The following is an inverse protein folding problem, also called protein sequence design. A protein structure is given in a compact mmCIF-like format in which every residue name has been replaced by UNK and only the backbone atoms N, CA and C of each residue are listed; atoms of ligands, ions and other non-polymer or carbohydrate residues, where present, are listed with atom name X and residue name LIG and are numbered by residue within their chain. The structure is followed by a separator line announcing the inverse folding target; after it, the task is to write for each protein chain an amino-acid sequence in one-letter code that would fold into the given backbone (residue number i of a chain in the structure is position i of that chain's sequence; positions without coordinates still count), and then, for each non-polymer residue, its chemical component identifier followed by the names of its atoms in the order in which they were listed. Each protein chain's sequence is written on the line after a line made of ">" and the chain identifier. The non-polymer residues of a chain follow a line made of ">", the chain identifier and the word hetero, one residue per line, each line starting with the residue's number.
data_IF_414260821092
#
_entry.id   IF_414260821092
#
_cell.length_a   1.000
_cell.length_b   1.000
_cell.length_c   1.000
_cell.angle_alpha   90.00
_cell.angle_beta   90.00
_cell.angle_gamma   90.00
#
_symmetry.space_group_name_H-M   'P 1'
#
loop_
_entity.id
_entity.type
_entity.pdbx_description
1 polymer ?
#
# COMPACT_ATOMS: atom_id res chain seq x y z
N UNK A 1 -58.78 28.42 -4.80
CA UNK A 1 -57.73 27.40 -5.36
C UNK A 1 -56.65 28.46 -5.07
N UNK A 2 -55.53 27.84 -3.98
CA UNK A 2 -54.07 28.54 -4.30
C UNK A 2 -52.66 27.86 -4.86
N UNK A 3 -52.64 28.58 -5.51
CA UNK A 3 -51.40 27.51 -6.45
C UNK A 3 -50.10 27.79 -5.82
N UNK A 4 -49.92 26.61 -5.51
CA UNK A 4 -48.59 26.04 -4.91
C UNK A 4 -46.99 26.47 -5.84
N UNK A 5 -46.62 27.19 -5.25
CA UNK A 5 -44.99 27.79 -6.38
C UNK A 5 -44.43 25.83 -6.22
N UNK A 6 -44.24 25.82 -7.05
CA UNK A 6 -43.11 24.33 -7.58
C UNK A 6 -41.56 24.94 -7.15
N UNK A 7 -41.22 24.81 -6.30
CA UNK A 7 -39.59 25.42 -6.14
C UNK A 7 -38.81 24.86 -7.09
N UNK A 8 -37.78 25.80 -7.58
CA UNK A 8 -36.93 25.36 -8.97
C UNK A 8 -36.20 24.32 -7.79
N UNK A 9 -36.20 22.98 -9.06
CA UNK A 9 -35.31 21.50 -8.32
C UNK A 9 -33.53 21.86 -8.42
N UNK A 10 -32.98 22.46 -8.00
CA UNK A 10 -31.54 22.83 -7.85
C UNK A 10 -30.57 22.13 -7.96
N UNK A 11 -30.94 20.54 -7.66
CA UNK A 11 -30.51 19.51 -8.31
C UNK A 11 -30.24 18.85 -9.32
N UNK A 12 -30.91 19.58 -10.17
CA UNK A 12 -30.64 18.85 -11.95
C UNK A 12 -29.42 19.18 -12.72
N UNK A 13 -28.75 18.19 -12.71
CA UNK A 13 -27.01 17.87 -13.42
C UNK A 13 -26.33 18.46 -12.42
N UNK A 14 -26.59 18.09 -10.99
CA UNK A 14 -25.11 17.97 -10.13
C UNK A 14 -25.00 16.89 -10.28
N UNK A 15 -25.11 15.72 -10.42
CA UNK A 15 -24.49 14.36 -10.30
C UNK A 15 -23.40 14.36 -11.77
N UNK A 16 -23.89 14.99 -12.77
CA UNK A 16 -23.33 14.99 -13.92
C UNK A 16 -22.31 16.24 -14.33
N UNK A 17 -22.28 17.37 -13.24
CA UNK A 17 -21.17 18.18 -13.24
C UNK A 17 -19.99 17.62 -12.62
N UNK A 18 -20.47 16.95 -11.68
CA UNK A 18 -20.07 16.37 -10.49
C UNK A 18 -18.70 15.35 -11.11
N UNK A 19 -19.36 14.45 -12.14
CA UNK A 19 -18.62 13.17 -12.67
C UNK A 19 -17.94 13.71 -13.50
N UNK A 20 -18.17 14.82 -14.60
CA UNK A 20 -17.36 15.94 -15.66
C UNK A 20 -15.81 15.91 -15.08
N UNK A 21 -16.24 16.93 -13.48
CA UNK A 21 -15.19 17.62 -12.42
C UNK A 21 -14.36 16.04 -12.46
N UNK A 22 -15.07 15.36 -12.07
CA UNK A 22 -14.13 14.13 -11.04
C UNK A 22 -12.97 13.38 -12.49
N UNK A 23 -13.89 13.61 -13.79
CA UNK A 23 -13.26 13.14 -15.42
C UNK A 23 -11.84 13.74 -15.08
N UNK A 24 -11.59 15.02 -15.18
CA UNK A 24 -11.42 16.34 -15.70
C UNK A 24 -10.39 16.52 -14.74
N UNK A 25 -10.14 15.51 -13.57
CA UNK A 25 -9.79 16.58 -12.41
C UNK A 25 -8.02 15.61 -12.03
N UNK A 26 -7.25 16.20 -11.16
CA UNK A 26 -6.25 15.24 -11.19
C UNK A 26 -5.91 14.92 -9.24
N UNK A 27 -5.48 14.15 -9.27
CA UNK A 27 -5.17 13.24 -8.03
C UNK A 27 -5.55 14.07 -6.82
N UNK A 28 -6.33 14.58 -5.99
CA UNK A 28 -6.46 15.10 -4.77
C UNK A 28 -7.06 16.61 -4.65
N UNK A 29 -7.69 16.57 -5.44
CA UNK A 29 -8.59 18.14 -6.18
C UNK A 29 -9.58 18.23 -5.73
N UNK A 30 -10.35 17.02 -5.75
CA UNK A 30 -12.15 16.61 -5.55
C UNK A 30 -11.69 16.74 -3.82
N UNK A 31 -12.46 17.08 -2.88
CA UNK A 31 -12.68 16.94 -1.72
C UNK A 31 -13.60 15.96 -1.03
N UNK A 32 -12.67 15.30 -0.22
CA UNK A 32 -13.54 14.19 0.47
C UNK A 32 -14.79 13.57 0.66
N UNK A 33 -15.57 14.38 0.81
CA UNK A 33 -16.97 14.16 1.10
C UNK A 33 -17.21 14.22 -0.50
N UNK A 34 -16.87 14.95 -1.56
CA UNK A 34 -17.29 14.73 -3.19
C UNK A 34 -17.22 13.28 -3.81
N UNK A 35 -16.10 12.89 -3.30
CA UNK A 35 -15.61 11.37 -2.85
C UNK A 35 -16.31 10.42 -3.03
N UNK A 36 -16.87 10.45 -1.72
CA UNK A 36 -17.72 9.92 -1.07
C UNK A 36 -19.06 10.01 -1.79
N UNK A 37 -19.71 11.24 -1.93
CA UNK A 37 -21.19 11.41 -2.60
C UNK A 37 -21.26 10.91 -3.75
N UNK A 38 -19.90 10.67 -4.92
CA UNK A 38 -20.03 10.13 -5.87
C UNK A 38 -20.09 8.76 -5.71
N UNK A 39 -19.40 8.29 -5.31
CA UNK A 39 -19.44 6.95 -4.79
C UNK A 39 -21.16 6.47 -4.61
N UNK A 40 -21.57 7.17 -3.56
CA UNK A 40 -22.85 6.91 -3.01
C UNK A 40 -24.25 7.31 -4.50
N UNK A 41 -23.64 7.82 -4.96
CA UNK A 41 -24.85 8.26 -6.06
C UNK A 41 -24.91 6.63 -6.54
N UNK A 42 -23.87 5.59 -6.91
CA UNK A 42 -23.94 4.09 -7.41
C UNK A 42 -25.35 3.05 -6.50
N UNK A 43 -25.50 3.45 -5.14
CA UNK A 43 -25.88 2.84 -4.15
C UNK A 43 -27.48 3.70 -3.93
N UNK A 44 -27.33 5.03 -4.31
CA UNK A 44 -29.03 5.81 -4.25
C UNK A 44 -28.90 6.73 -5.69
N UNK A 45 -29.88 6.12 -6.62
CA UNK A 45 -29.75 6.48 -8.04
C UNK A 45 -30.84 7.79 -8.16
N UNK A 46 -31.66 7.81 -6.77
CA UNK A 46 -32.45 9.09 -6.93
C UNK A 46 -32.40 9.74 -5.47
N UNK A 47 -31.57 10.16 -4.90
CA UNK A 47 -31.34 10.28 -3.68
C UNK A 47 -30.36 11.40 -3.51
N UNK A 48 -30.61 12.50 -2.63
CA UNK A 48 -28.93 13.54 -2.50
C UNK A 48 -28.44 12.79 -1.52
N UNK A 49 -27.27 12.57 -1.80
CA UNK A 49 -26.03 12.08 -0.78
C UNK A 49 -24.85 12.70 -0.08
N UNK A 50 -24.64 14.03 -0.37
CA UNK A 50 -23.92 14.79 -0.04
C UNK A 50 -24.09 15.02 1.39
N UNK A 51 -24.92 15.10 1.93
CA UNK A 51 -25.09 14.96 3.47
C UNK A 51 -25.13 13.66 3.91
N UNK A 52 -25.08 12.22 3.35
CA UNK A 52 -24.86 10.99 3.54
C UNK A 52 -23.34 10.97 3.81
N UNK A 53 -22.37 11.34 2.97
CA UNK A 53 -21.03 11.57 3.04
C UNK A 53 -20.62 11.82 3.56
N UNK A 54 -21.11 13.88 4.10
CA UNK A 54 -20.59 14.45 4.89
C UNK A 54 -20.83 13.88 6.43
N UNK A 55 -22.07 13.15 6.99
CA UNK A 55 -22.17 12.36 7.83
C UNK A 55 -21.28 11.63 8.25
N UNK A 56 -21.03 10.40 6.94
CA UNK A 56 -20.02 9.48 7.50
C UNK A 56 -18.85 10.02 7.24
N UNK A 57 -18.21 10.97 6.71
CA UNK A 57 -16.68 11.49 7.39
C UNK A 57 -16.60 11.89 8.62
N UNK A 58 -18.10 12.81 9.08
CA UNK A 58 -17.82 13.34 10.19
C UNK A 58 -17.79 12.37 12.02
N UNK A 59 -18.28 11.20 11.23
CA UNK A 59 -18.32 9.83 12.62
C UNK A 59 -16.90 9.32 12.35
N UNK A 60 -16.74 8.95 11.13
CA UNK A 60 -15.08 8.34 11.08
C UNK A 60 -14.10 8.79 10.49
N UNK A 61 -14.35 10.09 10.67
CA UNK A 61 -13.28 11.25 10.58
C UNK A 61 -12.53 11.30 9.26
N UNK A 62 -12.36 10.14 7.87
CA UNK A 62 -11.82 10.09 7.16
C UNK A 62 -12.08 9.42 5.78
N UNK A 63 -12.07 9.35 4.64
CA UNK A 63 -12.02 8.26 3.82
C UNK A 63 -11.83 6.89 4.22
N UNK A 64 -10.79 6.85 4.86
CA UNK A 64 -9.97 5.56 5.35
C UNK A 64 -11.05 5.39 6.29
N UNK A 65 -11.10 5.93 7.28
CA UNK A 65 -12.05 5.79 8.35
C UNK A 65 -13.02 5.13 7.97
N UNK A 66 -13.85 5.68 7.11
CA UNK A 66 -15.22 4.87 6.75
C UNK A 66 -15.12 3.55 6.04
N UNK A 67 -14.11 3.31 5.04
CA UNK A 67 -13.62 2.35 4.84
C UNK A 67 -13.62 0.87 5.56
N UNK A 68 -12.39 1.45 6.90
CA UNK A 68 -12.23 0.63 7.71
C UNK A 68 -13.46 0.35 8.85
N UNK A 69 -14.53 1.28 9.24
CA UNK A 69 -15.68 1.18 9.95
C UNK A 69 -16.38 0.12 9.74
N UNK A 70 -16.29 -0.91 10.74
CA UNK A 70 -17.01 -2.06 11.33
C UNK A 70 -18.34 -2.13 10.33
N UNK A 71 -19.29 -2.69 9.72
CA UNK A 71 -20.27 -2.82 8.82
C UNK A 71 -21.49 -2.41 10.12
N UNK A 72 -21.90 -2.99 11.31
CA UNK A 72 -22.24 -2.59 12.88
C UNK A 72 -22.17 -1.22 12.31
N UNK A 73 -21.02 -0.63 12.48
CA UNK A 73 -21.04 0.86 12.96
C UNK A 73 -21.70 1.27 11.77
N UNK A 74 -21.02 1.14 10.88
CA UNK A 74 -21.69 1.92 9.51
C UNK A 74 -23.44 1.68 9.56
N UNK A 75 -23.91 0.75 9.39
CA UNK A 75 -25.38 0.76 9.94
C UNK A 75 -26.62 1.65 10.58
N UNK A 76 -25.49 2.17 12.04
CA UNK A 76 -25.70 2.85 12.62
C UNK A 76 -25.88 4.56 12.35
N UNK A 77 -25.51 4.74 10.97
CA UNK A 77 -25.77 6.20 10.04
C UNK A 77 -27.53 6.14 9.42
N UNK A 78 -28.27 7.21 9.67
CA UNK A 78 -29.53 6.96 9.26
C UNK A 78 -29.22 6.85 7.87
N UNK A 79 -29.78 6.11 7.05
CA UNK A 79 -30.06 6.09 5.64
C UNK A 79 -28.80 5.44 4.95
N UNK A 80 -27.48 4.84 5.64
CA UNK A 80 -27.07 3.42 5.54
C UNK A 80 -27.60 2.74 5.49
N UNK A 81 -28.12 1.76 4.45
CA UNK A 81 -28.82 0.19 4.71
C UNK A 81 -27.38 -0.79 4.07
N UNK A 82 -27.51 -1.91 4.84
CA UNK A 82 -26.87 -3.00 4.29
C UNK A 82 -25.88 -3.33 2.78
N UNK A 83 -27.15 -3.08 1.71
CA UNK A 83 -26.14 -3.01 0.35
C UNK A 83 -25.22 -2.05 0.97
N UNK A 84 -25.15 -0.75 1.30
CA UNK A 84 -23.99 0.32 0.93
C UNK A 84 -23.13 -0.07 1.84
N UNK A 85 -23.25 -0.50 3.18
CA UNK A 85 -22.53 -0.95 4.17
C UNK A 85 -21.60 -1.85 3.38
N UNK A 86 -22.15 -3.35 2.33
CA UNK A 86 -21.36 -4.27 1.60
C UNK A 86 -20.75 -3.27 0.95
N UNK A 87 -21.08 -2.49 -0.12
CA UNK A 87 -20.52 -1.61 -1.20
C UNK A 87 -19.07 -1.09 -0.28
N UNK A 88 -18.93 -0.17 0.21
CA UNK A 88 -18.17 0.36 1.22
C UNK A 88 -16.83 -1.19 2.11
N UNK A 89 -17.53 -1.60 2.11
CA UNK A 89 -16.58 -3.19 2.42
C UNK A 89 -16.03 -3.77 1.30
N UNK A 90 -16.59 -4.04 0.33
CA UNK A 90 -16.12 -4.21 -1.08
C UNK A 90 -15.14 -3.27 -1.56
N UNK A 91 -15.60 -1.78 -1.65
CA UNK A 91 -14.20 -1.15 -1.80
C UNK A 91 -12.94 -1.05 -0.94
N UNK A 92 -12.67 -1.37 -0.01
CA UNK A 92 -11.85 -1.67 0.99
C UNK A 92 -10.99 -2.97 0.45
N UNK A 93 -12.25 -4.25 0.35
CA UNK A 93 -10.99 -5.38 0.21
C UNK A 93 -10.23 -4.94 -1.50
N UNK A 94 -11.59 -4.55 -2.74
CA UNK A 94 -10.87 -4.48 -3.48
C UNK A 94 -9.30 -2.89 -3.31
N UNK A 95 -9.21 -2.19 -2.59
CA UNK A 95 -8.29 -1.25 -2.25
C UNK A 95 -7.03 -2.34 -1.59
N UNK A 96 -7.54 -2.87 -0.68
CA UNK A 96 -6.44 -3.68 0.07
C UNK A 96 -6.03 -5.04 -0.87
N UNK A 97 -6.54 -5.49 -2.17
CA UNK A 97 -5.70 -6.39 -3.18
C UNK A 97 -5.09 -5.29 -3.94
N UNK A 98 -5.44 -4.01 -4.05
CA UNK A 98 -4.39 -3.02 -4.94
C UNK A 98 -3.25 -2.31 -3.98
N UNK A 99 -3.55 -2.34 -2.88
CA UNK A 99 -2.32 -1.58 -2.23
C UNK A 99 -1.44 -2.91 -1.52
N UNK A 100 -2.29 -4.21 -1.12
CA UNK A 100 -1.47 -5.35 -1.16
C UNK A 100 -0.88 -6.33 -2.20
N UNK A 101 -0.11 -6.20 -2.52
CA UNK A 101 -0.05 -6.96 -3.67
C UNK A 101 -0.26 -8.53 -3.72
N UNK A 102 -0.66 -8.74 -4.44
CA UNK A 102 -0.82 -10.40 -4.46
C UNK A 102 -0.77 -11.85 -3.83
N UNK A 103 -2.07 -12.00 -2.75
CA UNK A 103 -1.57 -13.10 -1.25
C UNK A 103 -1.35 -14.29 -2.17
N UNK A 104 -1.09 -14.10 -3.24
CA UNK A 104 -0.05 -15.69 -4.17
C UNK A 104 1.03 -15.72 -3.48
N UNK A 105 1.79 -14.02 -3.57
CA UNK A 105 3.26 -14.22 -3.06
C UNK A 105 3.47 -14.28 -2.12
N UNK A 106 2.63 -14.20 -1.09
CA UNK A 106 2.99 -14.69 0.56
C UNK A 106 3.31 -15.77 0.86
N UNK A 107 2.15 -17.12 0.42
CA UNK A 107 2.41 -18.33 0.86
C UNK A 107 4.18 -18.95 0.28
N UNK A 108 4.17 -18.16 -0.86
CA UNK A 108 5.80 -18.28 -1.63
C UNK A 108 7.09 -17.99 -0.58
N UNK A 109 6.94 -17.13 0.77
CA UNK A 109 7.79 -16.87 1.59
C UNK A 109 7.49 -17.79 2.54
N UNK A 110 6.57 -18.97 2.61
CA UNK A 110 6.77 -20.02 3.90
C UNK A 110 7.49 -20.94 4.27
N UNK A 111 8.78 -20.66 3.80
CA UNK A 111 9.73 -20.72 4.14
C UNK A 111 11.42 -19.94 3.40
N UNK A 112 12.43 -20.68 3.75
CA UNK A 112 13.83 -19.68 3.94
C UNK A 112 13.74 -20.29 2.15
N UNK A 113 13.87 -21.61 1.72
CA UNK A 113 13.80 -21.67 0.46
C UNK A 113 13.21 -21.00 -0.35
N UNK A 114 12.03 -21.09 -0.03
CA UNK A 114 10.86 -20.28 -0.66
C UNK A 114 11.07 -18.29 -1.11
N UNK A 115 11.72 -18.34 0.15
CA UNK A 115 12.39 -16.82 0.02
C UNK A 115 13.55 -16.55 -1.36
N UNK A 116 14.46 -18.02 -1.17
CA UNK A 116 15.35 -18.26 -2.18
C UNK A 116 14.62 -17.93 -3.72
N UNK A 117 13.76 -18.67 -3.96
CA UNK A 117 13.30 -19.22 -5.08
C UNK A 117 12.94 -18.05 -5.27
N UNK A 118 12.05 -16.90 -4.29
CA UNK A 118 10.70 -15.49 -5.14
C UNK A 118 12.33 -14.83 -5.50
N UNK A 119 12.75 -14.78 -4.62
CA UNK A 119 13.79 -13.56 -5.01
C UNK A 119 14.93 -13.86 -6.64
N UNK A 120 15.56 -14.77 -6.68
CA UNK A 120 15.80 -15.54 -7.58
C UNK A 120 14.65 -15.34 -8.87
N UNK A 121 13.90 -15.55 -9.17
CA UNK A 121 12.65 -15.04 -10.04
C UNK A 121 12.46 -14.22 -10.36
N UNK A 122 12.33 -13.01 -8.93
CA UNK A 122 12.42 -11.78 -9.40
C UNK A 122 13.39 -10.75 -9.69
N UNK A 123 14.22 -11.33 -9.43
CA UNK A 123 15.89 -10.62 -9.59
C UNK A 123 17.04 -10.95 -10.12
N UNK A 124 17.17 -12.37 -10.52
CA UNK A 124 18.19 -12.62 -11.08
C UNK A 124 18.37 -13.01 -12.84
N UNK A 125 17.42 -12.02 -13.47
CA UNK A 125 17.67 -11.78 -14.36
C UNK A 125 17.03 -10.41 -14.80
N UNK A 126 17.55 -9.43 -14.04
CA UNK A 126 16.79 -8.10 -14.07
C UNK A 126 18.56 -7.82 -14.86
N UNK A 127 18.26 -6.85 -15.89
CA UNK A 127 19.58 -6.29 -16.59
C UNK A 127 20.38 -5.14 -15.77
N UNK A 128 19.68 -4.33 -15.00
CA UNK A 128 19.83 -3.15 -13.90
C UNK A 128 19.79 -3.84 -12.63
N UNK A 129 20.51 -2.85 -11.60
CA UNK A 129 20.45 -2.97 -10.50
C UNK A 129 19.33 -2.46 -9.65
N UNK A 130 18.98 -3.38 -8.64
CA UNK A 130 17.74 -2.92 -8.23
C UNK A 130 17.83 -3.35 -6.46
N UNK A 131 17.94 -2.45 -5.84
CA UNK A 131 17.20 -2.60 -4.37
C UNK A 131 16.15 -2.63 -3.89
N UNK A 132 15.59 -4.00 -2.90
CA UNK A 132 14.70 -3.35 -2.70
C UNK A 132 14.41 -4.35 -1.21
N UNK A 133 13.16 -4.24 -0.30
CA UNK A 133 13.04 -4.59 0.96
C UNK A 133 11.91 -5.76 1.07
N UNK A 134 11.74 -6.42 1.92
CA UNK A 134 10.60 -7.11 2.18
C UNK A 134 10.36 -6.93 3.48
N UNK A 135 9.37 -6.89 3.87
CA UNK A 135 8.31 -6.18 4.95
C UNK A 135 7.83 -7.10 5.82
N UNK A 136 8.14 -7.69 7.00
CA UNK A 136 7.71 -8.61 7.49
C UNK A 136 7.28 -8.60 8.77
N UNK A 137 5.76 -9.13 9.21
CA UNK A 137 5.22 -8.92 10.82
C UNK A 137 6.21 -9.66 11.57
N UNK A 138 5.64 -10.10 13.02
CA UNK A 138 6.25 -10.84 14.14
C UNK A 138 5.97 -12.19 13.35
N UNK A 139 4.99 -12.88 12.81
CA UNK A 139 5.03 -13.93 12.44
C UNK A 139 5.39 -14.61 11.38
N UNK A 140 6.59 -13.74 11.04
CA UNK A 140 7.28 -13.55 9.37
C UNK A 140 6.56 -13.62 8.07
N UNK A 141 5.57 -13.68 8.66
CA UNK A 141 4.41 -12.98 7.06
C UNK A 141 5.11 -11.67 6.45
N UNK A 142 5.20 -11.77 5.24
CA UNK A 142 5.50 -10.94 4.33
C UNK A 142 4.61 -9.66 4.58
N UNK A 143 4.69 -8.58 4.67
CA UNK A 143 3.54 -7.12 4.72
C UNK A 143 3.97 -6.56 3.15
N UNK A 144 4.65 -6.69 2.81
CA UNK A 144 5.22 -5.71 1.35
C UNK A 144 6.45 -5.97 0.87
N UNK A 145 6.87 -6.05 -0.47
CA UNK A 145 8.12 -6.29 -1.01
C UNK A 145 7.57 -4.84 -1.64
N UNK A 146 8.93 -3.90 -1.36
CA UNK A 146 9.39 -2.60 -2.15
C UNK A 146 10.11 -2.90 -2.87
N UNK A 147 10.12 -1.83 -4.05
CA UNK A 147 11.64 -1.54 -4.77
C UNK A 147 12.07 -0.64 -4.08
N UNK A 148 12.97 0.17 -3.84
CA UNK A 148 13.34 1.19 -3.09
C UNK A 148 14.70 2.12 -4.10
N UNK A 149 15.48 1.16 -4.74
CA UNK A 149 16.17 1.34 -5.93
C UNK A 149 16.17 1.22 -7.28
N UNK A 150 16.36 1.46 -8.51
CA UNK A 150 16.30 0.86 -9.51
C UNK A 150 17.52 2.15 -10.08
N UNK A 151 18.53 0.94 -10.90
CA UNK A 151 19.12 1.85 -12.05
C UNK A 151 20.96 1.34 -12.30
N UNK A 152 21.55 2.32 -12.82
CA UNK A 152 22.57 2.06 -13.62
C UNK A 152 23.75 2.87 -12.26
N UNK A 153 24.72 2.74 -12.16
CA UNK A 153 25.83 3.11 -11.31
C UNK A 153 25.92 4.36 -10.20
N UNK A 154 25.05 5.18 -11.28
CA UNK A 154 25.32 6.87 -10.34
C UNK A 154 23.93 6.76 -9.13
N UNK A 155 24.49 6.53 -8.56
CA UNK A 155 23.86 6.51 -6.60
C UNK A 155 23.03 7.56 -6.62
N UNK A 156 21.93 7.00 -6.98
CA UNK A 156 20.64 7.22 -5.81
C UNK A 156 20.67 6.29 -4.74
N UNK A 157 21.36 7.52 -3.74
CA UNK A 157 21.52 6.25 -2.14
C UNK A 157 21.02 5.74 -1.58
N UNK A 158 20.27 4.56 -1.38
CA UNK A 158 19.40 3.90 -0.22
C UNK A 158 19.70 4.61 0.99
N UNK A 159 18.50 5.09 1.12
CA UNK A 159 18.38 6.19 2.43
C UNK A 159 17.72 5.18 3.56
N UNK A 160 18.09 4.97 4.42
CA UNK A 160 17.35 4.31 5.52
C UNK A 160 16.39 4.36 6.38
N UNK A 161 16.19 6.06 5.99
CA UNK A 161 15.15 7.03 6.79
C UNK A 161 13.78 6.42 6.28
N UNK A 162 13.68 6.25 4.33
CA UNK A 162 12.12 5.80 4.13
C UNK A 162 12.28 4.42 4.37
N UNK A 163 13.10 3.21 4.07
CA UNK A 163 12.78 1.89 4.53
C UNK A 163 12.35 1.91 5.80
N UNK A 164 13.12 2.62 6.83
CA UNK A 164 12.20 3.20 8.44
C UNK A 164 10.71 3.75 9.12
N UNK A 165 10.43 4.66 7.76
CA UNK A 165 9.16 5.20 7.29
C UNK A 165 7.93 4.11 6.84
N UNK A 166 8.29 3.24 5.95
CA UNK A 166 7.85 2.04 5.48
C UNK A 166 7.50 1.03 7.05
N UNK A 167 8.98 0.62 7.25
CA UNK A 167 9.10 0.20 8.70
C UNK A 167 7.82 0.59 9.62
N UNK A 168 7.52 1.27 9.98
CA UNK A 168 6.56 2.09 10.90
C UNK A 168 5.45 2.44 10.52
N UNK A 169 4.96 2.42 9.01
CA UNK A 169 3.29 2.62 8.48
C UNK A 169 2.92 1.08 8.37
N UNK A 170 3.81 0.33 8.12
CA UNK A 170 2.63 -1.31 7.74
C UNK A 170 3.35 -1.83 9.49
N UNK A 171 3.72 -1.52 10.21
CA UNK A 171 4.17 -2.26 11.30
C UNK A 171 4.74 -3.37 11.27
N UNK A 172 5.82 -2.93 10.23
CA UNK A 172 7.08 -4.19 10.22
C UNK A 172 7.59 -4.36 11.45
N UNK A 173 8.23 -5.88 11.73
CA UNK A 173 8.54 -5.97 12.67
C UNK A 173 10.53 -6.89 12.21
N UNK A 174 10.30 -6.93 11.18
CA UNK A 174 11.83 -7.23 10.83
C UNK A 174 11.38 -7.06 9.49
N UNK A 175 12.79 -7.13 8.40
CA UNK A 175 13.28 -6.95 7.19
C UNK A 175 13.86 -7.85 6.61
N UNK A 176 13.54 -8.33 5.27
CA UNK A 176 14.96 -8.67 4.47
C UNK A 176 15.62 -8.15 3.12
N UNK A 177 16.67 -7.22 3.02
CA UNK A 177 17.25 -6.59 2.41
C UNK A 177 17.62 -7.38 1.12
N UNK A 178 17.24 -6.97 -0.30
CA UNK A 178 17.56 -7.85 -1.74
C UNK A 178 17.95 -6.85 -2.64
N UNK A 179 19.19 -7.32 -2.81
CA UNK A 179 19.59 -6.41 -4.50
C UNK A 179 20.26 -7.77 -5.26
N UNK A 180 20.06 -7.48 -6.92
CA UNK A 180 20.67 -7.82 -7.91
C UNK A 180 21.94 -7.38 -8.11
N UNK A 181 22.81 -8.43 -8.22
CA UNK A 181 24.20 -7.85 -9.35
C UNK A 181 23.81 -8.21 -10.79
N UNK A 182 23.42 -7.35 -11.80
CA UNK A 182 23.30 -7.66 -13.23
C UNK A 182 24.70 -8.34 -13.52
N UNK A 183 25.96 -8.24 -12.94
CA UNK A 183 27.39 -8.80 -13.07
C UNK A 183 27.61 -10.19 -13.19
N UNK A 184 27.00 -10.60 -12.34
CA UNK A 184 26.30 -12.36 -12.15
C UNK A 184 27.53 -12.32 -10.99
N UNK A 185 28.52 -12.01 -10.75
CA UNK A 185 29.05 -11.67 -9.14
C UNK A 185 28.62 -11.89 -7.89
N UNK A 186 27.52 -12.46 -7.41
CA UNK A 186 26.98 -12.02 -5.98
C UNK A 186 27.36 -11.60 -4.66
N UNK A 187 28.94 -11.79 -4.64
CA UNK A 187 30.14 -11.26 -3.53
C UNK A 187 29.41 -9.62 -3.33
N UNK A 188 29.13 -9.56 -1.62
CA UNK A 188 29.16 -8.34 -1.21
C UNK A 188 30.76 -7.36 -1.92
N UNK A 189 30.18 -5.66 -2.39
CA UNK A 189 31.06 -4.95 -2.14
C UNK A 189 31.41 -4.32 -0.61
N UNK A 190 32.35 -3.48 -0.72
CA UNK A 190 32.80 -2.59 0.86
C UNK A 190 31.33 -1.81 1.24
N UNK A 191 30.58 -1.28 -0.25
CA UNK A 191 29.61 -0.58 0.23
C UNK A 191 28.33 -0.83 0.41
N UNK A 192 28.16 -2.70 0.12
CA UNK A 192 26.56 -3.27 0.58
C UNK A 192 27.46 -3.52 1.96
N UNK A 193 28.22 -3.95 2.30
CA UNK A 193 28.44 -4.22 3.85
C UNK A 193 28.29 -2.99 4.64
N UNK A 194 28.80 -1.47 4.47
CA UNK A 194 28.43 -0.44 5.15
C UNK A 194 27.06 0.01 4.81
N UNK A 195 26.23 -0.10 3.84
CA UNK A 195 25.14 -0.16 3.52
C UNK A 195 23.99 -0.64 4.92
N UNK A 196 24.29 -2.11 4.73
CA UNK A 196 23.43 -2.81 5.35
C UNK A 196 23.90 -2.83 6.95
N UNK A 197 25.22 -2.15 7.46
CA UNK A 197 25.34 -2.28 8.93
C UNK A 197 24.46 -0.50 9.31
N UNK A 198 24.49 0.51 8.73
CA UNK A 198 23.92 1.56 8.59
C UNK A 198 22.30 1.73 8.60
N UNK A 199 21.85 0.20 8.04
CA UNK A 199 20.20 0.00 7.76
C UNK A 199 19.94 -0.59 9.39
N UNK A 200 20.96 -1.54 10.38
CA UNK A 200 21.03 -2.14 11.15
C UNK A 200 20.84 -1.39 12.22
N UNK A 201 21.58 -0.19 12.25
CA UNK A 201 21.79 0.39 13.30
C UNK A 201 20.79 1.64 13.33
N UNK A 202 20.18 1.56 12.37
CA UNK A 202 18.74 2.50 11.85
C UNK A 202 17.59 2.22 12.96
N UNK A 203 17.62 0.68 11.94
CA UNK A 203 16.49 -0.10 13.10
C UNK A 203 16.29 -0.56 13.76
N UNK A 204 17.31 -1.26 14.97
CA UNK A 204 17.52 -1.82 15.90
C UNK A 204 17.28 -1.14 16.90
N UNK A 205 17.24 0.48 17.44
CA UNK A 205 16.13 0.80 18.03
C UNK A 205 15.02 0.87 18.37
N UNK A 206 14.71 0.83 17.61
CA UNK A 206 13.05 0.59 17.29
C UNK A 206 12.55 -1.08 17.07
N UNK A 207 13.19 -1.64 17.76
CA UNK A 207 13.12 -3.55 18.03
C UNK A 207 12.45 -4.17 16.62
N UNK A 208 13.03 -3.45 15.69
CA UNK A 208 13.19 -4.19 14.07
C UNK A 208 14.02 -4.60 13.60
N UNK A 209 14.27 -5.75 13.43
CA UNK A 209 15.31 -6.95 12.80
C UNK A 209 15.71 -7.03 11.48
N UNK A 210 16.76 -6.74 11.04
CA UNK A 210 17.37 -7.07 9.75
C UNK A 210 17.27 -8.26 9.84
N UNK A 211 16.66 -9.36 8.96
CA UNK A 211 16.52 -11.13 9.05
C UNK A 211 17.75 -11.57 8.27
N UNK A 212 18.14 -10.89 6.98
CA UNK A 212 19.06 -10.98 5.89
C UNK A 212 19.47 -10.24 5.07
N UNK A 213 20.37 -10.05 4.13
CA UNK A 213 20.58 -9.47 3.53
C UNK A 213 21.21 -9.93 1.98
N UNK A 214 20.50 -10.80 1.29
CA UNK A 214 20.48 -10.75 -0.25
C UNK A 214 21.29 -10.37 -1.15
N UNK A 215 22.02 -10.80 -1.95
CA UNK A 215 22.58 -10.85 -3.51
C UNK A 215 22.18 -11.35 -4.27
N UNK A 216 21.47 -11.08 -5.09
CA UNK A 216 21.00 -12.30 -6.02
C UNK A 216 21.54 -12.09 -7.33
N UNK A 217 22.15 -13.47 -8.17
CA UNK A 217 22.64 -13.12 -9.63
C UNK A 217 22.03 -14.12 -10.29
N UNK A 218 22.22 -14.54 -11.26
CA UNK A 218 21.48 -15.87 -12.20
C UNK A 218 21.38 -16.86 -11.49
N UNK A 219 22.55 -18.05 -11.14
CA UNK A 219 23.08 -18.92 -10.54
C UNK A 219 23.33 -18.61 -9.23
N UNK A 220 23.31 -17.85 -8.62
CA UNK A 220 23.58 -17.95 -6.67
C UNK A 220 23.13 -16.88 -6.01
N UNK A 221 22.90 -16.91 -4.87
CA UNK A 221 22.31 -16.15 -3.95
C UNK A 221 23.10 -16.28 -3.04
N UNK A 222 24.02 -15.09 -2.30
CA UNK A 222 24.70 -14.80 -1.48
C UNK A 222 23.80 -13.82 -0.28
N UNK A 223 23.96 -14.63 0.72
CA UNK A 223 23.63 -14.39 2.11
C UNK A 223 24.97 -13.68 3.12
N UNK A 224 24.32 -12.53 3.82
CA UNK A 224 25.05 -12.36 4.96
C UNK A 224 24.95 -12.89 5.94
N UNK A 225 24.00 -13.34 6.48
CA UNK A 225 23.67 -13.94 7.49
C UNK A 225 24.60 -15.83 7.31
N UNK A 226 24.71 -16.20 6.13
CA UNK A 226 25.40 -17.15 5.96
C UNK A 226 26.70 -17.06 5.94
N UNK A 227 27.34 -16.22 5.64
CA UNK A 227 28.59 -16.19 5.87
C UNK A 227 29.16 -14.89 6.90
N UNK A 228 28.35 -14.92 7.84
CA UNK A 228 28.74 -14.16 9.39
C UNK A 228 28.79 -12.75 9.13
N UNK A 229 28.44 -12.14 8.21
CA UNK A 229 28.19 -10.49 7.85
C UNK A 229 27.22 -9.61 8.61
N UNK A 230 26.20 -10.88 9.25
CA UNK A 230 25.48 -10.12 10.15
C UNK A 230 25.29 -10.56 10.96
#
# INVERSE_FOLDING_TARGET
>A
MTELKTQPNFNAGHRERLRERFLKSTIGTLQDYEILEMFLFSCYPRRDTKALAKELLRKFGSIHGVLNAEPSSLLTIKGIGANTACMLKLLEDIISRVVIPNKKNFDVLSNWSAVLGYCRTTMGYKSIEVFRVLYLNRNNLLLCDEVIQEGTLDRVAVYPREILKTCLNMGASAIILVHNHPSGDPRASSDDISMTKHIIKTLEPLNISVHDHLIVSHDCIFSFKNVGLL
#
